data_IF_475438765378
#
_entry.id   IF_475438765378
#
_cell.length_a   1.000
_cell.length_b   1.000
_cell.length_c   1.000
_cell.angle_alpha   90.00
_cell.angle_beta   90.00
_cell.angle_gamma   90.00
#
_symmetry.space_group_name_H-M   'P 1'
#
loop_
_entity.id
_entity.type
_entity.pdbx_description
1 polymer ?
#
# COMPACT_ATOMS: atom_id res chain seq x y z
N UNK A 1 31.84 19.39 1.46
CA UNK A 1 32.14 19.36 0.46
C UNK A 1 30.97 18.47 -0.96
N UNK A 2 30.57 17.25 0.07
CA UNK A 2 29.32 16.44 -0.59
C UNK A 2 27.75 17.29 -0.24
N UNK A 3 27.50 18.06 0.86
CA UNK A 3 26.27 18.89 1.16
C UNK A 3 26.42 19.97 0.18
N UNK A 4 27.24 19.98 -0.30
CA UNK A 4 26.80 21.54 -1.17
C UNK A 4 26.83 21.47 -2.41
N UNK A 5 26.67 20.16 -2.88
CA UNK A 5 26.26 19.47 -4.34
C UNK A 5 24.85 19.52 -4.18
N UNK A 6 24.06 18.63 -3.23
CA UNK A 6 22.76 18.15 -2.85
C UNK A 6 21.93 19.03 -3.31
N UNK A 7 22.59 20.84 -2.62
CA UNK A 7 21.93 21.88 -2.56
C UNK A 7 21.73 22.15 -4.03
N UNK A 8 22.16 22.23 -5.01
CA UNK A 8 21.95 22.95 -6.44
C UNK A 8 21.57 21.91 -7.16
N UNK A 9 21.73 20.18 -6.92
CA UNK A 9 20.93 19.72 -8.23
C UNK A 9 20.19 18.65 -7.53
N UNK A 10 18.59 19.56 -7.07
CA UNK A 10 17.53 18.71 -7.18
C UNK A 10 17.07 17.89 -8.28
N UNK A 11 17.52 18.56 -9.71
CA UNK A 11 17.97 17.73 -10.93
C UNK A 11 18.28 15.98 -11.30
N UNK A 12 18.96 15.76 -10.17
CA UNK A 12 19.65 14.07 -10.51
C UNK A 12 18.55 12.58 -9.45
N UNK A 13 17.91 13.14 -8.80
CA UNK A 13 16.66 11.87 -8.62
C UNK A 13 15.71 11.21 -9.53
N UNK A 14 16.00 10.36 -9.49
CA UNK A 14 15.15 9.28 -11.26
C UNK A 14 14.03 9.05 -10.10
N UNK A 15 13.12 8.87 -10.50
CA UNK A 15 11.53 8.38 -10.03
C UNK A 15 11.07 7.09 -10.74
N UNK A 16 11.33 6.02 -10.48
CA UNK A 16 10.71 5.16 -11.19
C UNK A 16 9.55 4.63 -10.26
N UNK A 17 8.30 4.29 -11.12
CA UNK A 17 7.20 3.72 -10.66
C UNK A 17 7.03 2.50 -11.09
N UNK A 18 6.18 1.82 -10.23
CA UNK A 18 6.11 0.29 -10.43
C UNK A 18 5.00 0.18 -10.18
N UNK A 19 4.19 -1.19 -11.05
CA UNK A 19 2.98 -0.99 -10.51
C UNK A 19 2.63 -2.88 -10.31
N UNK A 20 2.49 -3.48 -9.42
CA UNK A 20 1.91 -4.89 -8.87
C UNK A 20 0.79 -5.51 -9.08
N UNK A 21 0.41 -6.35 -9.87
CA UNK A 21 -0.91 -7.00 -9.73
C UNK A 21 -1.19 -8.59 -10.00
N UNK A 22 -1.93 -8.83 -8.69
CA UNK A 22 -2.14 -9.72 -8.16
C UNK A 22 -3.76 -10.89 -8.70
N UNK A 23 -3.63 -12.07 -9.03
CA UNK A 23 -5.37 -12.19 -8.84
C UNK A 23 -5.13 -13.78 -8.29
N UNK A 24 -6.21 -14.23 -7.62
CA UNK A 24 -6.50 -15.62 -7.03
C UNK A 24 -7.23 -15.85 -8.03
N UNK A 25 -6.76 -17.81 -8.78
CA UNK A 25 -7.68 -18.18 -9.59
C UNK A 25 -7.31 -19.39 -9.90
N UNK A 26 -8.87 -20.49 -9.70
CA UNK A 26 -8.74 -21.68 -9.39
C UNK A 26 -7.98 -22.51 -10.53
N UNK A 27 -7.69 -21.90 -11.90
CA UNK A 27 -6.94 -22.43 -13.10
C UNK A 27 -5.74 -21.56 -13.63
N UNK A 28 -4.33 -22.17 -13.50
CA UNK A 28 -3.55 -20.98 -14.44
C UNK A 28 -3.38 -19.73 -15.42
N UNK A 29 -4.44 -20.91 -16.80
CA UNK A 29 -5.07 -19.80 -17.58
C UNK A 29 -5.88 -19.28 -17.46
N UNK A 30 -7.07 -18.95 -16.58
CA UNK A 30 -7.91 -18.16 -16.24
C UNK A 30 -6.83 -16.96 -15.16
N UNK A 31 -5.88 -17.50 -14.76
CA UNK A 31 -5.52 -15.99 -13.58
C UNK A 31 -4.84 -15.23 -14.83
N UNK A 32 -3.90 -16.33 -15.63
CA UNK A 32 -3.54 -15.18 -16.89
C UNK A 32 -4.51 -14.56 -17.83
N UNK A 33 -5.28 -14.78 -18.42
CA UNK A 33 -6.48 -13.95 -18.88
C UNK A 33 -6.73 -12.91 -18.25
N UNK A 34 -7.12 -12.80 -16.78
CA UNK A 34 -7.47 -11.81 -16.10
C UNK A 34 -6.14 -10.93 -15.54
N UNK A 35 -5.25 -11.49 -15.45
CA UNK A 35 -3.74 -10.73 -15.06
C UNK A 35 -3.72 -9.37 -16.94
N UNK A 36 -4.12 -9.99 -17.81
CA UNK A 36 -3.56 -10.02 -19.28
C UNK A 36 -5.17 -8.83 -19.19
N UNK A 37 -6.25 -9.03 -18.98
CA UNK A 37 -7.26 -8.23 -19.09
C UNK A 37 -7.19 -6.98 -18.29
N UNK A 38 -6.34 -6.69 -17.36
CA UNK A 38 -5.95 -5.88 -16.67
C UNK A 38 -4.91 -5.01 -17.00
N UNK A 39 -3.75 -5.57 -17.59
CA UNK A 39 -2.27 -5.31 -18.20
C UNK A 39 -3.07 -4.66 -18.92
N UNK A 40 -3.87 -4.57 -20.12
CA UNK A 40 -4.35 -4.24 -21.20
C UNK A 40 -5.17 -3.23 -21.19
N UNK A 41 -6.21 -2.80 -19.94
CA UNK A 41 -7.09 -2.00 -19.40
C UNK A 41 -6.05 -0.85 -18.56
N UNK A 42 -4.82 -1.30 -18.26
CA UNK A 42 -4.05 0.01 -17.70
C UNK A 42 -3.08 0.17 -18.87
N UNK A 43 -2.46 0.15 -19.92
CA UNK A 43 -2.05 0.18 -21.12
C UNK A 43 -2.94 1.03 -21.76
N UNK A 44 -4.28 1.08 -22.15
CA UNK A 44 -5.02 1.93 -22.58
C UNK A 44 -5.27 2.86 -22.03
N UNK A 45 -5.44 3.13 -20.34
CA UNK A 45 -6.02 4.15 -19.81
C UNK A 45 -4.36 5.16 -19.59
N UNK A 46 -3.51 4.70 -19.79
CA UNK A 46 -2.06 5.38 -19.39
C UNK A 46 -1.93 5.99 -21.33
N UNK A 47 -2.14 4.93 -22.19
CA UNK A 47 -2.01 6.10 -23.21
C UNK A 47 -2.88 6.80 -23.76
N UNK A 48 -3.78 7.14 -22.82
CA UNK A 48 -4.84 8.47 -23.13
C UNK A 48 -3.77 10.02 -22.54
N UNK A 49 -2.45 9.17 -21.67
CA UNK A 49 -2.27 10.42 -21.21
C UNK A 49 -0.70 10.71 -21.79
N UNK A 50 -0.74 9.78 -22.65
CA UNK A 50 0.65 9.76 -22.88
C UNK A 50 1.72 9.07 -22.37
N UNK A 51 1.66 8.82 -21.34
CA UNK A 51 2.62 7.45 -20.61
C UNK A 51 2.96 6.66 -21.18
N UNK A 52 4.30 5.91 -21.44
CA UNK A 52 4.57 4.77 -21.61
C UNK A 52 4.23 3.83 -20.23
N UNK A 53 3.78 2.52 -20.84
CA UNK A 53 3.58 1.21 -20.10
C UNK A 53 3.92 -0.13 -20.59
N UNK A 54 4.95 -0.16 -20.04
CA UNK A 54 5.82 -1.44 -20.04
C UNK A 54 5.62 -2.34 -19.28
N UNK A 55 5.48 -4.23 -19.39
CA UNK A 55 5.55 -5.07 -18.74
C UNK A 55 7.22 -5.91 -18.69
N UNK A 56 7.06 -5.79 -17.38
CA UNK A 56 8.44 -6.09 -16.83
C UNK A 56 8.03 -7.80 -17.03
N UNK A 57 9.31 -8.77 -17.69
CA UNK A 57 9.58 -9.91 -17.39
C UNK A 57 9.82 -10.46 -15.63
N UNK A 58 10.30 -11.77 -15.02
CA UNK A 58 10.98 -11.79 -14.05
C UNK A 58 12.09 -11.62 -13.99
N UNK A 59 13.42 -11.43 -14.42
CA UNK A 59 14.68 -11.25 -14.94
C UNK A 59 14.96 -9.42 -14.97
N UNK A 60 13.83 -8.80 -15.14
CA UNK A 60 13.98 -7.93 -14.77
C UNK A 60 12.96 -7.26 -13.86
N UNK A 61 12.62 -7.79 -13.31
CA UNK A 61 12.11 -7.20 -11.52
C UNK A 61 13.21 -7.95 -10.56
N UNK A 62 13.77 -8.82 -11.05
CA UNK A 62 14.96 -9.99 -10.35
C UNK A 62 15.80 -8.02 -9.98
N UNK A 63 16.44 -7.97 -11.10
CA UNK A 63 17.29 -6.47 -11.61
C UNK A 63 16.86 -5.09 -10.89
N UNK A 64 15.44 -5.08 -10.62
CA UNK A 64 15.13 -3.85 -9.92
C UNK A 64 15.33 -3.75 -8.35
N UNK A 65 15.14 -5.43 -7.79
CA UNK A 65 15.09 -5.78 -6.02
C UNK A 65 17.15 -5.94 -6.08
N UNK A 66 17.56 -6.38 -7.06
CA UNK A 66 19.21 -6.20 -6.78
C UNK A 66 19.71 -5.11 -6.64
N UNK A 67 19.01 -4.05 -7.23
CA UNK A 67 19.60 -2.93 -7.45
C UNK A 67 19.18 -2.25 -6.08
N UNK A 68 17.95 -2.13 -5.62
CA UNK A 68 17.50 -1.71 -4.27
C UNK A 68 18.33 -2.50 -2.99
N UNK A 69 18.54 -3.44 -3.06
CA UNK A 69 18.90 -4.74 -2.14
C UNK A 69 20.69 -4.29 -2.23
N UNK A 70 21.15 -4.95 -2.98
CA UNK A 70 22.74 -4.79 -2.82
C UNK A 70 23.63 -3.53 -4.35
N UNK A 71 22.66 -2.66 -4.42
CA UNK A 71 23.08 -1.38 -5.33
C UNK A 71 23.63 -2.12 -6.48
N UNK A 72 23.61 -3.13 -6.81
CA UNK A 72 23.93 -3.80 -8.05
C UNK A 72 22.41 -4.55 -9.49
N UNK A 73 22.13 -3.49 -9.93
CA UNK A 73 21.19 -3.93 -10.86
C UNK A 73 21.32 -4.97 -12.26
N UNK A 74 22.29 -5.31 -12.33
CA UNK A 74 22.83 -6.53 -13.07
C UNK A 74 23.08 -7.85 -12.42
N UNK A 75 21.85 -8.44 -12.64
CA UNK A 75 21.98 -9.92 -12.04
C UNK A 75 21.73 -10.70 -14.01
N UNK A 76 22.83 -11.47 -13.74
CA UNK A 76 22.96 -12.29 -14.86
C UNK A 76 22.28 -13.58 -14.97
N UNK A 77 20.45 -13.84 -14.12
CA UNK A 77 20.44 -14.87 -14.10
C UNK A 77 18.76 -14.67 -14.89
N UNK A 78 18.78 -15.63 -15.47
CA UNK A 78 17.35 -16.57 -16.18
C UNK A 78 16.73 -17.12 -15.40
N UNK A 79 15.27 -16.96 -14.89
CA UNK A 79 13.97 -18.02 -14.04
C UNK A 79 15.18 -19.91 -14.87
N UNK A 80 15.28 -19.82 -15.97
CA UNK A 80 16.34 -21.23 -16.33
C UNK A 80 16.99 -21.27 -15.03
N UNK A 81 17.96 -20.74 -14.82
CA UNK A 81 18.92 -20.55 -13.94
C UNK A 81 18.94 -21.23 -12.39
N UNK A 82 17.49 -20.31 -12.57
CA UNK A 82 17.10 -20.12 -10.65
C UNK A 82 16.42 -21.81 -10.73
N UNK A 83 15.56 -22.58 -11.42
CA UNK A 83 15.10 -23.61 -11.39
C UNK A 83 16.10 -24.40 -11.62
N UNK A 84 17.11 -24.82 -11.82
CA UNK A 84 18.43 -25.46 -12.41
C UNK A 84 19.32 -25.10 -10.95
N UNK A 85 19.60 -24.08 -10.34
CA UNK A 85 20.06 -23.95 -9.00
C UNK A 85 19.94 -24.97 -7.84
N UNK A 86 18.28 -25.14 -7.64
CA UNK A 86 17.38 -25.27 -6.44
C UNK A 86 17.29 -24.37 -5.52
N UNK A 87 17.67 -23.24 -6.05
CA UNK A 87 17.30 -21.76 -5.28
C UNK A 87 15.91 -21.12 -5.33
N UNK A 88 15.78 -20.21 -4.48
CA UNK A 88 15.05 -18.97 -4.48
C UNK A 88 15.32 -18.06 -5.45
N UNK A 89 14.81 -17.23 -5.73
CA UNK A 89 14.72 -15.97 -6.67
C UNK A 89 15.42 -15.02 -5.51
N UNK A 90 14.91 -15.26 -3.94
CA UNK A 90 15.34 -14.37 -3.10
C UNK A 90 16.93 -14.46 -2.78
N UNK A 91 17.53 -15.54 -3.19
CA UNK A 91 18.83 -16.01 -3.20
C UNK A 91 19.77 -15.70 -4.21
N UNK A 92 19.39 -15.01 -5.31
CA UNK A 92 19.87 -14.43 -5.71
C UNK A 92 19.93 -12.61 -5.59
N UNK A 93 19.25 -12.19 -4.79
CA UNK A 93 18.80 -10.57 -4.51
C UNK A 93 19.29 -10.02 -3.12
N UNK A 94 19.84 -11.11 -2.54
CA UNK A 94 19.78 -10.93 -1.11
C UNK A 94 20.84 -9.99 -0.39
N UNK A 95 21.27 -9.36 0.23
CA UNK A 95 22.11 -7.92 0.36
C UNK A 95 22.95 -9.63 1.21
N UNK A 96 24.28 -8.99 0.82
CA UNK A 96 25.20 -9.62 1.65
C UNK A 96 25.49 -9.81 3.21
N UNK A 97 24.98 -8.53 3.91
CA UNK A 97 25.23 -8.69 5.46
C UNK A 97 24.08 -7.51 5.90
N UNK A 98 23.22 -8.30 6.76
CA UNK A 98 22.51 -7.47 7.98
C UNK A 98 22.53 -7.63 9.18
N UNK A 99 22.58 -6.06 9.62
CA UNK A 99 23.10 -6.13 10.92
C UNK A 99 21.86 -5.23 11.23
N UNK A 100 21.32 -5.42 12.70
CA UNK A 100 19.74 -5.04 13.07
C UNK A 100 20.43 -4.22 14.77
N UNK A 101 19.71 -2.65 14.59
CA UNK A 101 19.60 -2.21 15.74
C UNK A 101 18.00 -2.04 15.89
N UNK A 102 17.62 -1.52 17.36
CA UNK A 102 15.92 -0.91 17.94
C UNK A 102 15.46 -0.58 16.68
N UNK A 103 16.03 0.69 15.92
CA UNK A 103 15.02 1.73 15.22
C UNK A 103 15.61 1.86 13.68
N UNK A 104 16.83 1.23 13.96
CA UNK A 104 17.40 1.33 12.13
C UNK A 104 18.30 0.01 12.03
N UNK A 105 18.86 -0.36 10.73
CA UNK A 105 19.63 -1.38 10.65
C UNK A 105 20.79 -0.83 9.55
N UNK A 106 21.74 -1.88 9.40
CA UNK A 106 22.65 -1.52 8.22
C UNK A 106 22.30 -2.39 7.16
N UNK A 107 22.39 -2.44 5.69
CA UNK A 107 22.46 -3.73 4.83
C UNK A 107 23.53 -3.00 4.32
N UNK A 108 24.46 -3.73 4.39
CA UNK A 108 26.01 -4.35 3.32
C UNK A 108 27.11 -2.96 4.56
N UNK A 109 26.65 -1.54 3.28
CA UNK A 109 27.42 -0.68 3.97
C UNK A 109 26.42 0.69 4.08
N UNK A 110 25.26 0.20 3.83
CA UNK A 110 24.17 2.10 3.72
C UNK A 110 23.29 1.67 5.11
N UNK A 111 22.94 2.48 5.79
CA UNK A 111 22.14 2.34 7.14
C UNK A 111 20.85 3.22 6.46
N UNK A 112 20.12 2.07 7.11
CA UNK A 112 18.73 1.77 6.39
C UNK A 112 17.71 2.08 7.78
N UNK A 113 16.99 3.07 7.09
CA UNK A 113 15.21 3.00 8.21
C UNK A 113 14.31 2.72 7.76
N UNK A 114 12.99 1.66 8.36
CA UNK A 114 11.74 1.64 8.33
C UNK A 114 11.03 2.43 8.77
N UNK A 115 9.91 3.44 7.93
CA UNK A 115 8.64 3.83 8.22
C UNK A 115 7.24 3.07 7.53
N UNK A 116 6.83 3.62 8.71
CA UNK A 116 4.85 2.94 8.26
C UNK A 116 4.13 3.75 8.36
N UNK A 117 3.30 3.92 7.82
CA UNK A 117 1.94 4.58 8.28
C UNK A 117 0.75 3.57 8.84
N UNK A 118 0.26 3.49 10.22
CA UNK A 118 -0.40 2.86 11.07
C UNK A 118 -1.69 2.66 10.23
N UNK A 119 -2.28 3.95 10.17
CA UNK A 119 -3.19 4.81 9.65
C UNK A 119 -2.84 5.55 8.61
N UNK A 120 -3.41 5.15 7.42
CA UNK A 120 -3.95 6.50 6.23
C UNK A 120 -4.89 7.67 6.01
N UNK A 121 -4.92 8.00 7.04
CA UNK A 121 -6.01 9.23 7.01
C UNK A 121 -5.75 9.71 5.26
N UNK A 122 -7.47 10.12 5.08
CA UNK A 122 -7.72 10.42 3.80
C UNK A 122 -7.45 11.70 3.49
N UNK A 123 -6.66 12.51 4.30
CA UNK A 123 -6.15 13.88 4.62
C UNK A 123 -4.50 13.82 3.51
N UNK A 124 -3.99 12.45 3.72
CA UNK A 124 -2.40 12.77 3.59
C UNK A 124 -2.93 11.97 2.14
N UNK A 125 -3.76 13.20 1.57
CA UNK A 125 -3.44 12.83 0.41
C UNK A 125 -2.25 12.93 -0.88
N UNK A 126 -2.17 13.07 -2.00
CA UNK A 126 -0.98 12.69 -2.91
C UNK A 126 0.47 13.68 -2.56
N UNK A 127 -0.31 14.63 -1.76
CA UNK A 127 0.91 15.83 -1.38
C UNK A 127 1.65 14.72 -0.54
N UNK A 128 1.45 14.00 0.41
CA UNK A 128 2.66 13.02 0.87
C UNK A 128 3.39 12.83 0.07
N UNK A 129 3.00 11.55 -0.76
CA UNK A 129 4.06 11.19 -1.90
C UNK A 129 4.73 11.90 -2.48
N UNK A 130 4.72 13.37 -3.06
CA UNK A 130 5.16 14.53 -3.57
C UNK A 130 6.57 14.78 -2.52
N UNK A 131 5.47 14.80 -1.39
CA UNK A 131 6.89 15.44 -0.22
C UNK A 131 8.15 14.66 0.23
N UNK A 132 8.05 13.45 -0.05
CA UNK A 132 8.54 12.67 0.02
C UNK A 132 9.83 12.41 -0.63
N UNK A 133 9.28 12.55 -2.06
CA UNK A 133 9.82 12.31 -3.32
C UNK A 133 10.81 13.92 -3.40
N UNK A 134 10.58 14.89 -2.58
CA UNK A 134 11.10 16.07 -3.22
C UNK A 134 12.09 16.35 -2.21
N UNK A 135 12.39 15.54 -1.51
CA UNK A 135 13.35 15.18 0.40
C UNK A 135 14.70 15.38 -0.45
N UNK A 136 14.88 14.68 -1.74
CA UNK A 136 16.20 14.59 -2.31
C UNK A 136 17.31 13.56 -1.59
N UNK A 137 16.38 12.74 -0.78
CA UNK A 137 17.32 10.96 -0.23
C UNK A 137 16.64 10.03 -0.84
N UNK A 138 17.74 9.04 -1.66
CA UNK A 138 16.98 7.82 -2.06
C UNK A 138 16.34 7.28 -0.68
N UNK A 139 14.98 6.26 -1.71
CA UNK A 139 13.92 6.29 -0.86
C UNK A 139 13.15 5.00 -1.68
N UNK A 140 12.67 4.28 -0.80
CA UNK A 140 11.94 3.49 -1.59
C UNK A 140 10.30 3.44 -0.86
N UNK A 141 9.42 3.58 -1.76
CA UNK A 141 7.86 3.74 -1.50
C UNK A 141 6.95 2.55 -1.47
N UNK A 142 6.74 1.92 -1.14
CA UNK A 142 5.49 0.27 -0.80
C UNK A 142 3.81 0.64 -0.38
N UNK A 143 3.47 1.17 -1.83
CA UNK A 143 1.98 1.21 -1.19
C UNK A 143 1.29 -0.34 -1.72
N UNK A 144 0.61 -0.77 -0.60
CA UNK A 144 -0.12 -1.95 -0.61
C UNK A 144 -1.86 -1.89 -0.72
N UNK A 145 -2.68 -1.25 -1.83
CA UNK A 145 -3.82 -1.22 -1.97
C UNK A 145 -4.56 -3.08 -2.06
N UNK A 146 -5.95 -3.03 -1.58
CA UNK A 146 -6.80 -4.38 -2.01
C UNK A 146 -7.97 -3.15 -2.16
N UNK A 147 -8.88 -3.55 -3.37
CA UNK A 147 -9.97 -2.94 -3.82
C UNK A 147 -10.75 -3.42 -2.66
N UNK A 148 -11.87 -2.94 -2.10
CA UNK A 148 -12.53 -3.29 -1.10
C UNK A 148 -13.62 -4.05 -1.89
N UNK A 149 -14.31 -5.25 -1.40
CA UNK A 149 -15.21 -6.30 -1.80
C UNK A 149 -16.27 -5.30 -1.44
N UNK A 150 -17.23 -4.91 -2.45
CA UNK A 150 -18.01 -3.92 -1.86
C UNK A 150 -19.37 -4.81 -1.41
N UNK A 151 -19.32 -5.96 -1.45
CA UNK A 151 -20.02 -6.90 -0.49
C UNK A 151 -19.74 -7.16 1.13
N UNK A 152 -18.44 -7.32 1.13
CA UNK A 152 -18.03 -7.05 2.66
C UNK A 152 -17.80 -5.74 3.04
N UNK A 153 -17.61 -4.64 2.44
CA UNK A 153 -17.85 -3.71 3.03
C UNK A 153 -19.28 -2.85 3.63
N UNK A 154 -20.36 -3.13 2.85
CA UNK A 154 -21.64 -3.22 2.68
C UNK A 154 -22.30 -4.04 4.42
N UNK A 155 -21.35 -5.33 4.01
CA UNK A 155 -21.89 -5.78 5.57
C UNK A 155 -21.11 -5.57 6.43
N UNK A 156 -19.56 -5.06 6.45
CA UNK A 156 -19.27 -4.59 7.65
C UNK A 156 -19.99 -3.36 8.22
N UNK A 157 -20.51 -2.35 7.43
CA UNK A 157 -20.85 -0.69 7.28
C UNK A 157 -22.56 -1.46 8.47
N UNK A 158 -23.26 -2.32 7.71
CA UNK A 158 -24.39 -2.70 8.26
C UNK A 158 -24.52 -3.25 9.95
N UNK A 159 -23.24 -4.11 9.91
CA UNK A 159 -22.59 -4.75 11.08
C UNK A 159 -22.19 -3.31 12.16
N UNK A 160 -21.31 -2.67 11.88
CA UNK A 160 -21.23 -1.82 12.83
C UNK A 160 -22.94 -0.57 12.79
N UNK A 161 -22.99 -0.76 11.88
CA UNK A 161 -24.48 0.02 12.18
C UNK A 161 -26.04 -0.43 13.48
N UNK A 162 -25.71 -1.82 13.21
CA UNK A 162 -26.31 -2.85 14.24
C UNK A 162 -25.68 -2.58 15.12
N UNK A 163 -24.39 -2.75 15.32
CA UNK A 163 -23.59 -2.50 16.73
C UNK A 163 -24.07 -1.09 17.51
N UNK A 164 -23.90 0.21 16.64
CA UNK A 164 -24.26 1.09 17.60
C UNK A 164 -25.57 1.16 17.59
N UNK A 165 -26.42 0.87 16.85
CA UNK A 165 -28.28 0.62 17.31
C UNK A 165 -28.62 -0.29 18.49
N UNK A 166 -27.89 -1.25 18.82
CA UNK A 166 -27.89 -2.17 19.96
C UNK A 166 -27.29 -1.13 21.18
N UNK A 167 -26.43 -0.72 21.01
CA UNK A 167 -25.33 -0.08 22.05
C UNK A 167 -26.29 1.20 22.46
N UNK A 168 -27.41 1.86 21.82
CA UNK A 168 -28.10 2.96 21.91
C UNK A 168 -29.25 2.23 22.30
N UNK A 169 -29.67 1.18 22.16
CA UNK A 169 -30.63 0.56 22.64
C UNK A 169 -30.51 -0.22 24.27
N UNK A 170 -29.21 -0.27 24.44
CA UNK A 170 -29.10 -1.01 25.79
C UNK A 170 -28.49 0.51 26.56
N UNK A 171 -28.36 1.30 25.97
CA UNK A 171 -28.32 2.83 26.80
C UNK A 171 -29.20 3.32 27.33
N UNK A 172 -30.25 3.20 26.45
CA UNK A 172 -31.46 4.01 26.60
C UNK A 172 -32.57 2.98 27.57
N UNK A 173 -32.64 1.54 27.63
CA UNK A 173 -32.77 1.03 28.18
C UNK A 173 -32.21 1.24 29.73
N UNK A 174 -31.40 1.02 30.14
CA UNK A 174 -30.40 1.32 31.01
C UNK A 174 -30.63 3.00 31.66
N UNK A 175 -30.70 3.18 31.03
CA UNK A 175 -31.34 4.85 31.87
C UNK A 175 -33.00 4.76 31.98
N UNK A 176 -33.34 4.41 31.29
CA UNK A 176 -34.71 4.22 31.59
C UNK A 176 -35.13 3.53 33.13
N UNK A 177 -34.24 2.54 33.33
CA UNK A 177 -34.04 1.41 34.48
C UNK A 177 -33.62 2.44 35.74
N UNK A 178 -32.94 3.78 35.35
CA UNK A 178 -32.71 4.30 36.62
C UNK A 178 -33.33 5.76 36.47
N UNK A 179 -34.16 5.65 35.76
CA UNK A 179 -35.12 6.86 36.11
C UNK A 179 -34.88 7.95 35.71
N UNK A 180 -33.47 7.98 34.30
CA UNK A 180 -32.74 8.79 33.64
C UNK A 180 -33.67 9.41 32.03
N UNK A 181 -33.59 10.55 31.78
CA UNK A 181 -34.17 11.04 30.53
C UNK A 181 -33.32 10.50 29.08
N UNK A 182 -34.43 9.25 28.15
CA UNK A 182 -33.55 9.20 27.47
C UNK A 182 -32.85 9.59 26.37
N UNK A 183 -33.02 11.27 26.36
CA UNK A 183 -32.37 12.27 25.38
C UNK A 183 -30.75 12.22 25.98
N UNK A 184 -30.45 12.05 27.16
CA UNK A 184 -29.48 12.09 28.03
C UNK A 184 -28.06 11.31 27.95
N UNK A 185 -28.61 10.07 27.96
CA UNK A 185 -27.97 8.98 27.78
C UNK A 185 -27.35 8.07 26.19
N UNK A 186 -27.62 8.83 25.16
CA UNK A 186 -27.03 8.38 24.25
C UNK A 186 -25.42 9.47 24.21
N UNK A 187 -23.90 8.65 24.51
CA UNK A 187 -23.23 9.09 24.51
C UNK A 187 -22.82 10.01 22.54
N UNK A 188 -22.44 11.21 22.44
CA UNK A 188 -22.10 12.00 21.54
C UNK A 188 -21.02 10.78 20.36
N UNK A 189 -20.38 9.94 21.19
CA UNK A 189 -19.16 9.17 19.80
C UNK A 189 -20.44 8.63 19.21
N UNK A 190 -21.37 8.28 19.72
CA UNK A 190 -22.15 7.07 19.07
C UNK A 190 -23.14 7.87 18.11
N UNK A 191 -23.52 9.13 18.41
CA UNK A 191 -24.05 10.03 17.73
C UNK A 191 -22.77 9.77 16.27
N UNK A 192 -21.63 10.96 16.61
CA UNK A 192 -20.39 10.96 15.75
C UNK A 192 -20.39 9.98 14.84
N UNK A 193 -20.21 8.79 15.39
CA UNK A 193 -20.21 7.43 14.83
C UNK A 193 -21.22 7.09 13.54
N UNK A 194 -22.25 7.04 13.80
CA UNK A 194 -23.93 7.25 12.85
C UNK A 194 -23.63 8.15 11.82
N UNK A 195 -23.77 9.25 12.31
CA UNK A 195 -23.00 10.69 11.10
C UNK A 195 -22.33 10.36 10.42
N UNK A 196 -20.93 9.73 10.98
CA UNK A 196 -19.99 9.23 9.56
C UNK A 196 -19.85 8.30 8.85
N UNK A 197 -20.89 7.50 9.44
CA UNK A 197 -21.69 6.25 8.88
C UNK A 197 -22.74 6.33 7.73
N UNK A 198 -23.68 7.70 7.82
CA UNK A 198 -24.52 7.99 7.11
C UNK A 198 -23.87 8.96 5.65
N UNK A 199 -22.99 10.10 6.25
CA UNK A 199 -21.74 10.34 5.08
C UNK A 199 -21.09 9.39 4.28
N UNK A 200 -20.88 8.15 4.61
CA UNK A 200 -20.37 7.34 3.68
C UNK A 200 -21.06 6.54 2.75
N UNK A 201 -22.67 6.73 3.35
CA UNK A 201 -23.59 6.18 2.05
C UNK A 201 -23.85 7.20 1.02
N UNK A 202 -23.87 8.57 1.58
CA UNK A 202 -24.67 9.61 0.60
C UNK A 202 -23.38 10.21 0.07
N UNK A 203 -22.11 9.94 -0.05
CA UNK A 203 -21.01 10.17 -0.82
C UNK A 203 -20.69 9.20 -2.23
N UNK A 204 -21.70 8.20 -2.17
CA UNK A 204 -21.16 7.48 -3.15
C UNK A 204 -22.40 6.89 -3.91
N UNK A 205 -22.85 8.07 -4.10
CA UNK A 205 -24.14 8.60 -5.38
C UNK A 205 -23.76 9.26 -6.18
#
# INVERSE_FOLDING_TARGET
MIRSRFATDQNNFQVEKFVTVSTTSRDRKQAYRKLNDVANHFSKQFQIVDIPFHALDGTKRLNIFADLLRGNPYLNVDYKDVRISGLLTKSFIAPGRLWFQPDQFMMDKKYCKIFFARTFPAFLNDRLIKSLTDIGIELAISIHAKPYDVAEAVKKVNTAEAGVKMDMVKSQVAAAQKGVSGNLAVSSVAQDTAEEAEKWKNGNQ
#
